data_IF_514180142857
#
_entry.id   IF_514180142857
#
_cell.length_a   1.000
_cell.length_b   1.000
_cell.length_c   1.000
_cell.angle_alpha   90.00
_cell.angle_beta   90.00
_cell.angle_gamma   90.00
#
_symmetry.space_group_name_H-M   'P 1'
#
loop_
_entity.id
_entity.type
_entity.pdbx_description
1 polymer ?
#
# COMPACT_ATOMS: atom_id res chain seq x y z
N UNK A 1 -8.37 -42.58 -1.83
CA UNK A 1 -9.42 -43.12 -0.83
C UNK A 1 -9.60 -42.18 -0.19
N UNK A 2 -10.97 -42.05 0.61
CA UNK A 2 -10.86 -41.17 1.51
C UNK A 2 -11.45 -41.94 2.72
N UNK A 3 -10.35 -42.03 4.09
CA UNK A 3 -10.97 -42.42 5.37
C UNK A 3 -11.50 -41.57 6.50
N UNK A 4 -12.46 -42.66 7.09
CA UNK A 4 -13.41 -42.06 7.77
C UNK A 4 -13.81 -42.52 8.78
N UNK A 5 -14.54 -42.23 10.32
CA UNK A 5 -15.21 -43.23 11.24
C UNK A 5 -16.58 -42.93 11.19
N UNK A 6 -17.38 -44.12 10.98
CA UNK A 6 -18.94 -44.40 11.64
C UNK A 6 -19.61 -43.60 12.75
N UNK A 7 -20.01 -42.62 12.77
CA UNK A 7 -20.84 -41.98 13.86
C UNK A 7 -21.71 -42.85 14.77
N UNK A 8 -22.35 -44.22 14.44
CA UNK A 8 -22.75 -45.55 14.93
C UNK A 8 -21.69 -46.16 15.87
N UNK A 9 -20.77 -46.59 15.15
CA UNK A 9 -20.01 -47.69 16.12
C UNK A 9 -18.53 -47.56 15.44
N UNK A 10 -18.00 -46.33 14.97
CA UNK A 10 -16.59 -46.20 15.44
C UNK A 10 -15.50 -46.93 14.25
N UNK A 11 -16.18 -47.84 13.40
CA UNK A 11 -15.75 -48.74 12.61
C UNK A 11 -14.80 -47.45 11.76
N UNK A 12 -13.40 -47.44 10.88
CA UNK A 12 -12.48 -46.83 10.44
C UNK A 12 -13.15 -47.34 9.04
N UNK A 13 -13.99 -46.73 7.88
CA UNK A 13 -14.70 -47.17 6.45
C UNK A 13 -13.58 -46.10 5.60
N UNK A 14 -12.89 -46.88 4.73
CA UNK A 14 -11.99 -46.80 3.17
C UNK A 14 -13.33 -46.74 2.17
N UNK A 15 -13.73 -45.15 1.34
CA UNK A 15 -14.20 -45.36 0.53
C UNK A 15 -13.60 -44.37 -0.63
N UNK A 16 -14.25 -44.96 -1.91
CA UNK A 16 -13.39 -44.05 -3.33
C UNK A 16 -13.79 -42.93 -2.74
N UNK A 17 -13.22 -41.41 -4.18
CA UNK A 17 -13.70 -40.81 -4.09
C UNK A 17 -14.96 -40.26 -4.50
N UNK A 18 -14.85 -41.11 -5.71
CA UNK A 18 -16.12 -41.23 -6.48
C UNK A 18 -17.63 -41.49 -5.45
N UNK A 19 -17.54 -42.06 -4.50
CA UNK A 19 -18.27 -42.43 -3.41
C UNK A 19 -18.65 -41.16 -2.72
N UNK A 20 -18.11 -39.63 -2.44
CA UNK A 20 -17.94 -38.52 -1.38
C UNK A 20 -19.49 -38.08 -1.86
N UNK A 21 -20.05 -37.91 -0.47
CA UNK A 21 -21.46 -37.34 -1.03
C UNK A 21 -22.53 -38.36 -1.09
N UNK A 22 -22.44 -40.14 -1.48
CA UNK A 22 -23.43 -41.06 -1.72
C UNK A 22 -23.81 -41.40 -0.46
N UNK A 23 -24.77 -42.29 0.03
CA UNK A 23 -25.32 -42.73 0.72
C UNK A 23 -24.84 -44.17 0.77
N UNK A 24 -24.14 -44.49 2.34
CA UNK A 24 -23.77 -46.04 1.60
C UNK A 24 -23.89 -46.87 3.12
N UNK A 25 -23.75 -48.03 3.37
CA UNK A 25 -24.20 -48.67 4.60
C UNK A 25 -22.85 -49.21 5.76
N UNK A 26 -22.75 -48.83 6.57
CA UNK A 26 -21.64 -49.55 7.25
C UNK A 26 -20.92 -50.68 7.59
N UNK A 27 -20.30 -50.92 7.10
CA UNK A 27 -19.74 -52.80 6.95
C UNK A 27 -19.94 -53.27 8.60
N UNK A 28 -20.02 -52.78 9.71
CA UNK A 28 -19.88 -53.42 10.63
C UNK A 28 -21.61 -53.22 11.48
N UNK A 29 -22.17 -52.15 11.37
CA UNK A 29 -22.90 -51.91 12.42
C UNK A 29 -24.73 -51.65 11.52
N UNK A 30 -24.64 -51.92 9.44
CA UNK A 30 -25.45 -51.38 9.04
C UNK A 30 -26.25 -50.07 8.65
N UNK A 31 -25.58 -49.40 9.57
CA UNK A 31 -26.54 -47.99 9.59
C UNK A 31 -26.07 -47.21 8.42
N UNK A 32 -27.64 -46.26 8.08
CA UNK A 32 -26.85 -45.63 6.64
C UNK A 32 -26.08 -44.29 7.03
N UNK A 33 -25.55 -44.35 6.21
CA UNK A 33 -24.01 -43.10 6.68
C UNK A 33 -24.25 -42.45 5.04
N UNK A 34 -24.17 -41.18 5.13
CA UNK A 34 -23.17 -40.31 3.86
C UNK A 34 -21.63 -40.01 3.95
N UNK A 35 -21.67 -40.91 2.98
CA UNK A 35 -19.44 -40.64 2.92
C UNK A 35 -19.27 -38.75 2.79
N UNK A 36 -18.75 -38.32 3.51
CA UNK A 36 -18.39 -36.84 3.56
C UNK A 36 -17.75 -36.32 2.34
N UNK A 37 -17.96 -35.78 1.85
CA UNK A 37 -17.49 -34.63 0.33
C UNK A 37 -16.12 -34.25 1.01
N UNK A 38 -14.90 -34.29 0.20
CA UNK A 38 -13.80 -33.48 0.70
C UNK A 38 -13.78 -32.33 0.04
N UNK A 39 -14.77 -31.34 0.35
CA UNK A 39 -15.18 -29.94 0.35
C UNK A 39 -14.28 -29.57 1.93
N UNK A 40 -12.85 -28.54 1.11
CA UNK A 40 -11.95 -27.98 1.46
C UNK A 40 -11.50 -28.05 2.70
N UNK A 41 -10.22 -29.29 2.55
CA UNK A 41 -9.47 -29.62 3.67
C UNK A 41 -8.61 -27.93 2.16
N UNK A 42 -8.84 -27.07 2.67
CA UNK A 42 -7.82 -25.65 2.57
C UNK A 42 -6.44 -26.32 3.06
N UNK A 43 -5.35 -26.40 1.68
CA UNK A 43 -4.51 -27.27 1.85
C UNK A 43 -3.97 -26.92 2.99
N UNK A 44 -3.87 -27.68 4.47
CA UNK A 44 -3.12 -27.87 5.62
C UNK A 44 -1.72 -27.21 5.17
N UNK A 45 -1.55 -25.91 5.57
CA UNK A 45 -0.51 -25.01 5.38
C UNK A 45 0.85 -26.04 6.11
N UNK A 46 1.49 -27.01 5.49
CA UNK A 46 2.24 -27.53 6.09
C UNK A 46 3.69 -27.16 6.08
N UNK A 47 3.61 -25.71 5.68
CA UNK A 47 4.99 -24.72 5.65
C UNK A 47 4.83 -23.53 6.21
N UNK A 48 3.68 -22.98 6.78
CA UNK A 48 4.13 -21.39 7.83
C UNK A 48 3.44 -21.73 8.91
N UNK A 49 3.41 -22.86 9.69
CA UNK A 49 3.94 -22.36 11.15
C UNK A 49 5.90 -21.81 11.25
N UNK A 50 6.14 -21.06 10.30
CA UNK A 50 6.53 -20.13 11.42
C UNK A 50 5.88 -19.66 12.67
N UNK A 51 6.30 -20.54 13.84
CA UNK A 51 5.76 -19.79 15.05
C UNK A 51 6.25 -18.45 14.74
N UNK A 52 5.00 -17.89 15.09
CA UNK A 52 5.20 -16.64 15.27
C UNK A 52 6.24 -16.03 16.38
N UNK A 53 7.58 -16.18 16.01
CA UNK A 53 8.69 -15.48 16.60
C UNK A 53 8.68 -14.44 16.55
N UNK A 54 8.23 -13.68 17.46
CA UNK A 54 7.88 -12.18 18.41
C UNK A 54 7.17 -11.56 17.17
N UNK A 55 5.87 -11.84 18.15
CA UNK A 55 5.31 -10.23 17.90
C UNK A 55 6.08 -9.17 18.79
N UNK A 56 7.27 -8.69 17.61
CA UNK A 56 7.44 -7.45 18.19
C UNK A 56 6.18 -6.59 17.88
N UNK A 57 5.63 -6.39 19.41
CA UNK A 57 5.64 -5.25 19.53
C UNK A 57 6.17 -4.19 18.28
N UNK A 58 5.35 -3.48 17.59
CA UNK A 58 5.81 -2.25 16.86
C UNK A 58 6.39 -1.18 17.86
N UNK A 59 7.47 -1.12 18.16
CA UNK A 59 7.77 -0.36 19.04
C UNK A 59 7.68 1.05 18.14
N UNK A 60 7.43 2.02 18.97
CA UNK A 60 6.77 3.33 18.72
C UNK A 60 8.27 4.01 17.69
N UNK A 61 7.99 4.11 16.67
CA UNK A 61 8.56 4.35 14.90
C UNK A 61 10.08 4.98 15.68
N UNK A 62 11.34 4.35 15.97
CA UNK A 62 12.24 4.32 16.43
C UNK A 62 12.32 6.05 16.71
N UNK A 63 12.54 6.45 17.94
CA UNK A 63 13.15 7.76 18.38
C UNK A 63 14.79 7.73 18.04
N UNK A 64 15.32 6.40 17.94
CA UNK A 64 16.85 6.54 18.06
C UNK A 64 17.11 7.35 16.88
N UNK A 65 16.45 7.19 15.30
CA UNK A 65 17.06 7.64 14.42
C UNK A 65 16.96 9.28 14.50
N UNK A 66 15.95 9.96 15.09
CA UNK A 66 15.93 11.10 15.50
C UNK A 66 17.22 11.58 16.38
N UNK A 67 17.41 10.65 17.64
CA UNK A 67 18.32 10.82 18.65
C UNK A 67 19.61 10.83 17.94
N UNK A 68 19.83 10.05 16.99
CA UNK A 68 21.58 9.33 16.60
C UNK A 68 21.65 10.90 15.80
N UNK A 69 20.88 11.61 14.65
CA UNK A 69 20.60 12.68 14.27
C UNK A 69 20.65 13.92 15.11
N UNK A 70 19.97 14.01 16.20
CA UNK A 70 20.78 14.98 16.94
C UNK A 70 21.80 14.75 17.51
N UNK A 71 22.38 13.63 18.25
CA UNK A 71 23.53 13.75 18.70
C UNK A 71 24.91 13.53 17.80
N UNK A 72 24.60 13.46 16.03
CA UNK A 72 25.73 13.79 14.87
C UNK A 72 25.69 15.51 15.02
N UNK A 73 24.16 16.18 15.14
CA UNK A 73 24.30 17.14 14.82
C UNK A 73 24.95 18.20 15.97
N UNK A 74 24.59 17.69 17.53
CA UNK A 74 25.49 18.08 18.72
C UNK A 74 27.05 18.14 18.48
N UNK A 75 27.50 16.43 18.22
CA UNK A 75 29.26 16.87 17.73
C UNK A 75 29.88 17.27 16.63
N UNK A 76 29.21 17.62 15.33
CA UNK A 76 29.98 18.74 14.41
C UNK A 76 29.57 20.22 15.01
N UNK A 77 28.54 20.79 16.05
CA UNK A 77 28.73 21.99 16.39
C UNK A 77 29.64 22.23 17.77
N UNK A 78 29.96 21.60 18.18
CA UNK A 78 31.54 21.01 19.20
C UNK A 78 32.38 21.58 18.62
N UNK A 79 33.14 21.11 17.12
CA UNK A 79 34.51 21.10 16.59
C UNK A 79 34.04 22.90 15.93
N UNK A 80 33.24 22.98 15.82
CA UNK A 80 32.85 24.93 14.82
C UNK A 80 33.51 25.87 15.86
N UNK A 81 32.92 25.61 17.34
CA UNK A 81 33.08 26.68 18.38
C UNK A 81 34.35 26.67 18.77
N UNK A 82 35.07 25.33 18.72
CA UNK A 82 36.95 25.78 19.18
C UNK A 82 37.96 26.43 18.72
N UNK A 83 37.39 26.65 16.73
CA UNK A 83 38.42 27.26 15.79
C UNK A 83 37.91 28.71 16.30
N UNK A 84 36.68 29.34 16.25
CA UNK A 84 36.53 30.57 16.74
C UNK A 84 36.95 30.93 17.76
N UNK A 85 36.99 30.42 18.71
CA UNK A 85 37.68 31.01 20.26
C UNK A 85 39.28 30.90 20.20
N UNK A 86 40.15 30.30 19.51
CA UNK A 86 41.14 30.63 18.87
C UNK A 86 41.84 32.14 18.10
N UNK A 87 40.60 32.45 17.50
CA UNK A 87 41.07 33.68 16.73
C UNK A 87 40.64 34.62 16.66
N UNK A 88 39.57 35.01 18.28
CA UNK A 88 39.47 36.20 19.18
C UNK A 88 40.07 36.37 20.45
N UNK A 89 41.18 35.54 20.60
CA UNK A 89 42.22 35.54 21.58
C UNK A 89 43.54 35.93 20.75
N UNK A 90 43.61 36.52 19.27
CA UNK A 90 44.12 37.11 18.61
C UNK A 90 44.29 38.65 18.74
N UNK A 91 43.12 38.60 18.47
CA UNK A 91 42.57 40.56 18.32
C UNK A 91 42.11 40.83 20.14
N UNK A 92 42.73 41.48 20.42
CA UNK A 92 43.14 41.69 21.89
C UNK A 92 41.99 42.64 21.99
N UNK A 93 41.00 42.13 22.66
CA UNK A 93 39.77 43.02 23.78
C UNK A 93 38.70 42.20 23.86
N UNK A 94 38.78 42.25 24.94
CA UNK A 94 38.07 41.12 26.37
C UNK A 94 36.41 41.38 25.98
N UNK A 95 36.23 42.74 25.49
CA UNK A 95 34.88 43.32 25.68
C UNK A 95 34.18 42.45 24.37
N UNK A 96 34.80 42.10 23.38
CA UNK A 96 33.99 41.18 22.28
C UNK A 96 33.45 40.23 22.07
N UNK A 97 34.42 39.22 22.91
CA UNK A 97 34.50 38.13 23.22
C UNK A 97 33.06 38.22 24.73
N UNK A 98 33.40 39.01 25.53
CA UNK A 98 32.10 39.31 26.21
C UNK A 98 30.34 39.71 25.80
N UNK A 99 30.58 40.15 24.92
CA UNK A 99 29.34 40.49 23.91
C UNK A 99 28.65 39.29 23.16
N UNK A 100 29.87 38.67 22.42
CA UNK A 100 29.71 37.69 21.87
C UNK A 100 29.07 35.89 22.95
N UNK A 101 29.43 36.14 24.31
CA UNK A 101 28.96 35.36 24.80
C UNK A 101 28.01 35.78 25.72
N UNK A 102 27.39 36.82 26.02
CA UNK A 102 26.20 37.63 26.16
C UNK A 102 25.05 37.23 25.18
N UNK A 103 25.17 37.38 24.09
CA UNK A 103 24.72 37.41 22.90
C UNK A 103 24.14 35.45 22.59
N UNK A 104 25.20 34.89 23.00
CA UNK A 104 25.01 33.29 22.68
C UNK A 104 23.62 32.88 24.25
N UNK A 105 24.19 33.40 25.18
CA UNK A 105 23.02 33.30 26.53
C UNK A 105 22.27 33.74 26.57
N UNK A 106 21.49 34.80 26.10
CA UNK A 106 20.88 35.62 25.41
C UNK A 106 19.67 34.80 24.65
N UNK A 107 20.51 34.01 23.62
CA UNK A 107 19.78 33.55 22.71
C UNK A 107 19.63 31.52 23.14
N UNK A 108 20.53 31.25 23.75
CA UNK A 108 20.07 29.78 24.69
C UNK A 108 18.86 29.74 25.89
N UNK A 109 18.43 31.50 26.33
CA UNK A 109 17.55 31.29 27.42
C UNK A 109 16.67 31.44 26.92
N UNK A 110 16.12 31.84 25.45
CA UNK A 110 14.40 31.73 25.26
C UNK A 110 14.55 30.96 23.39
N UNK A 111 14.68 29.63 23.82
CA UNK A 111 14.69 29.10 22.54
C UNK A 111 13.01 29.68 22.08
N UNK A 112 12.50 29.83 22.67
CA UNK A 112 10.80 29.58 22.26
C UNK A 112 11.03 30.83 21.18
N UNK A 113 11.23 31.94 21.22
CA UNK A 113 11.21 33.38 20.46
C UNK A 113 11.88 32.68 19.08
N UNK A 114 13.13 32.00 18.84
CA UNK A 114 13.35 31.16 17.58
C UNK A 114 12.60 30.78 16.90
N UNK A 115 11.82 29.60 17.52
CA UNK A 115 10.83 29.23 17.22
C UNK A 115 9.65 29.51 16.78
N UNK A 116 8.88 30.79 17.61
CA UNK A 116 8.01 31.36 16.97
C UNK A 116 7.99 32.51 15.78
N UNK A 117 9.17 32.72 15.79
CA UNK A 117 10.32 33.56 14.15
C UNK A 117 9.98 32.81 13.12
N UNK A 118 10.27 31.04 13.45
CA UNK A 118 10.02 30.21 12.15
C UNK A 118 8.88 29.72 11.99
N UNK A 119 8.06 29.62 13.14
CA UNK A 119 6.68 29.62 12.97
C UNK A 119 5.89 30.25 11.85
N UNK A 120 5.90 32.02 12.25
CA UNK A 120 5.24 32.69 11.41
C UNK A 120 6.09 32.81 9.88
N UNK A 121 7.11 32.49 9.52
CA UNK A 121 7.37 32.56 7.73
C UNK A 121 7.10 31.64 7.35
N UNK A 122 6.83 30.22 8.17
CA UNK A 122 5.83 28.60 7.58
C UNK A 122 4.40 29.29 7.33
N UNK A 123 4.21 29.82 8.25
CA UNK A 123 3.02 30.21 8.22
C UNK A 123 2.42 31.33 6.84
N UNK A 124 3.48 32.28 6.41
CA UNK A 124 3.49 32.92 5.17
C UNK A 124 3.74 32.40 4.07
N UNK A 125 4.75 31.39 4.23
CA UNK A 125 4.93 30.69 2.81
C UNK A 125 3.65 29.50 2.73
N UNK A 126 3.10 28.88 3.40
CA UNK A 126 1.76 28.80 3.20
C UNK A 126 0.21 29.47 2.62
N UNK A 127 0.56 30.56 3.21
CA UNK A 127 -0.13 31.52 2.58
C UNK A 127 -0.18 31.97 1.24
N UNK A 128 1.25 32.30 0.68
CA UNK A 128 1.77 32.40 -0.43
C UNK A 128 1.52 31.55 -1.27
N UNK A 129 1.43 29.96 -0.84
CA UNK A 129 1.13 29.00 -1.80
C UNK A 129 -0.25 29.03 -2.59
N UNK A 130 -0.84 29.23 -1.13
CA UNK A 130 -2.40 28.59 -1.32
C UNK A 130 -2.78 30.17 -2.21
N UNK A 131 -2.47 31.28 -2.37
CA UNK A 131 -2.51 32.32 -3.35
C UNK A 131 -2.52 32.04 -4.15
N UNK A 132 -1.10 31.42 -4.67
CA UNK A 132 -0.38 31.34 -5.90
C UNK A 132 -1.47 29.42 -6.71
N UNK A 133 -2.17 29.05 -6.20
CA UNK A 133 -2.63 27.42 -6.28
C UNK A 133 -4.45 28.30 -7.03
N UNK A 134 -4.66 29.26 -5.93
CA UNK A 134 -6.14 30.29 -6.71
C UNK A 134 -5.96 30.97 -8.03
N UNK A 135 -4.99 31.40 -8.36
CA UNK A 135 -4.29 32.07 -9.55
C UNK A 135 -4.38 31.57 -10.69
N UNK A 136 -4.14 29.87 -10.17
CA UNK A 136 -3.94 28.68 -10.92
C UNK A 136 -4.80 28.41 -11.46
N UNK A 137 -6.15 27.71 -10.58
CA UNK A 137 -7.41 27.82 -11.00
C UNK A 137 -8.41 28.69 -11.26
N UNK A 138 -8.25 29.73 -11.07
CA UNK A 138 -8.59 30.82 -12.54
C UNK A 138 -8.33 30.70 -13.58
N UNK A 139 -6.28 30.92 -13.87
CA UNK A 139 -6.02 30.73 -15.04
C UNK A 139 -6.89 29.34 -15.90
N UNK A 140 -6.70 28.34 -15.47
CA UNK A 140 -7.22 26.98 -16.13
C UNK A 140 -8.64 26.98 -16.35
N UNK A 141 -9.40 27.93 -15.45
CA UNK A 141 -10.88 28.29 -15.52
C UNK A 141 -11.15 29.03 -16.94
N UNK A 142 -10.32 29.95 -16.79
CA UNK A 142 -10.06 31.20 -18.06
C UNK A 142 -9.87 30.20 -19.40
N UNK A 143 -9.41 29.27 -19.37
CA UNK A 143 -8.49 28.55 -20.83
C UNK A 143 -9.82 28.25 -21.63
N UNK A 144 -10.40 28.73 -22.36
CA UNK A 144 -11.33 28.12 -23.57
C UNK A 144 -10.92 27.08 -23.87
N UNK A 145 -12.18 26.28 -24.10
CA UNK A 145 -11.68 24.47 -24.29
C UNK A 145 -12.14 24.78 -25.58
N UNK A 146 -10.30 24.32 -26.16
CA UNK A 146 -10.16 24.61 -27.34
C UNK A 146 -10.80 23.35 -28.08
N UNK A 147 -11.99 24.18 -28.76
CA UNK A 147 -12.92 22.72 -29.98
C UNK A 147 -11.64 22.51 -30.88
N UNK A 148 -11.20 21.23 -30.26
CA UNK A 148 -10.56 20.42 -31.42
C UNK A 148 -11.31 19.83 -32.12
N UNK A 149 -11.82 20.71 -33.04
CA UNK A 149 -12.39 20.25 -34.50
C UNK A 149 -11.37 20.22 -35.39
N UNK A 150 -10.89 19.13 -35.91
CA UNK A 150 -9.60 19.14 -36.77
C UNK A 150 -10.73 17.77 -37.85
N UNK A 151 -11.01 17.86 -39.07
CA UNK A 151 -11.69 17.19 -39.48
C UNK A 151 -10.93 16.03 -39.86
N UNK A 152 -11.33 14.62 -39.24
CA UNK A 152 -10.83 13.09 -39.03
C UNK A 152 -12.01 13.07 -40.22
N UNK A 153 -11.50 12.70 -41.80
CA UNK A 153 -12.23 11.77 -42.42
C UNK A 153 -13.19 10.62 -42.10
N UNK A 154 -14.44 10.84 -42.67
CA UNK A 154 -15.56 9.80 -42.39
C UNK A 154 -15.29 8.61 -42.60
N UNK A 155 -14.94 8.03 -41.00
CA UNK A 155 -15.14 6.06 -41.30
C UNK A 155 -16.96 5.91 -40.26
N UNK A 156 -18.21 5.93 -40.91
CA UNK A 156 -19.27 5.67 -40.36
C UNK A 156 -18.88 4.50 -39.22
N UNK A 157 -18.65 4.96 -37.84
CA UNK A 157 -18.62 4.22 -36.94
C UNK A 157 -19.97 4.27 -36.28
N UNK A 158 -20.87 3.84 -36.33
CA UNK A 158 -21.89 3.51 -35.29
C UNK A 158 -21.99 3.72 -33.95
N UNK A 159 -22.00 4.79 -33.65
CA UNK A 159 -22.13 5.16 -32.36
C UNK A 159 -23.23 3.99 -31.46
N UNK A 160 -23.15 3.01 -31.15
CA UNK A 160 -24.05 2.07 -30.28
C UNK A 160 -23.54 2.68 -28.69
N UNK A 161 -24.50 3.26 -28.41
CA UNK A 161 -24.73 4.05 -26.90
C UNK A 161 -24.94 2.54 -25.86
N UNK A 162 -23.98 1.76 -25.67
CA UNK A 162 -23.58 0.90 -24.61
C UNK A 162 -24.12 0.84 -23.32
N UNK A 163 -25.33 1.09 -22.83
CA UNK A 163 -25.00 1.69 -21.28
C UNK A 163 -24.33 0.72 -20.64
N UNK A 164 -23.65 1.62 -19.69
CA UNK A 164 -22.83 1.13 -19.13
C UNK A 164 -23.03 0.58 -18.12
N UNK A 165 -23.26 -1.02 -18.08
CA UNK A 165 -23.19 -1.88 -17.40
C UNK A 165 -22.28 -1.46 -15.80
N UNK A 166 -22.84 -1.34 -14.72
CA UNK A 166 -22.37 -1.08 -13.27
C UNK A 166 -21.66 -2.65 -13.15
N UNK A 167 -20.42 -2.80 -12.31
CA UNK A 167 -19.89 -3.81 -12.78
C UNK A 167 -20.18 -4.92 -10.75
N UNK A 168 -20.49 -6.26 -11.38
CA UNK A 168 -21.35 -6.55 -10.56
C UNK A 168 -20.86 -7.65 -9.60
N UNK A 169 -20.53 -7.67 -8.11
CA UNK A 169 -20.08 -8.52 -7.59
C UNK A 169 -19.71 -10.34 -8.25
N UNK A 170 -18.89 -10.96 -8.74
CA UNK A 170 -18.88 -12.08 -9.04
C UNK A 170 -18.23 -12.27 -10.64
N UNK A 171 -18.57 -10.83 -11.22
CA UNK A 171 -17.85 -10.92 -12.63
C UNK A 171 -16.27 -11.33 -12.72
N UNK A 172 -16.43 -11.90 -13.88
CA UNK A 172 -14.95 -12.26 -14.05
C UNK A 172 -14.57 -10.79 -15.34
N UNK A 173 -13.67 -10.51 -14.76
CA UNK A 173 -12.91 -9.50 -15.74
C UNK A 173 -11.37 -9.52 -15.98
N UNK A 174 -10.95 -8.77 -16.64
CA UNK A 174 -9.30 -8.85 -17.03
C UNK A 174 -8.70 -7.77 -16.32
N UNK A 175 -7.29 -8.19 -15.95
CA UNK A 175 -6.52 -6.68 -15.66
C UNK A 175 -5.92 -5.73 -16.52
N UNK A 176 -6.34 -5.09 -17.13
CA UNK A 176 -5.70 -3.93 -18.12
C UNK A 176 -5.23 -3.02 -17.90
N UNK A 177 -3.69 -2.54 -17.52
CA UNK A 177 -3.12 -1.45 -17.23
C UNK A 177 -1.78 -1.47 -17.05
N UNK A 178 -0.74 -1.08 -17.59
CA UNK A 178 0.74 -1.31 -18.07
C UNK A 178 1.77 -1.68 -16.88
N UNK A 179 0.92 -2.34 -15.77
CA UNK A 179 2.03 -3.09 -14.61
C UNK A 179 1.01 -3.58 -13.50
N UNK A 180 0.57 -4.66 -14.10
CA UNK A 180 -0.58 -6.19 -12.82
C UNK A 180 0.02 -6.11 -11.45
N UNK A 181 0.20 -4.91 -11.05
CA UNK A 181 0.51 -5.30 -9.90
C UNK A 181 -0.83 -5.07 -8.54
N UNK A 182 -0.82 -6.34 -7.73
CA UNK A 182 -2.28 -6.44 -7.02
C UNK A 182 -1.64 -6.21 -5.81
N UNK A 183 -2.35 -5.75 -4.95
CA UNK A 183 -1.82 -5.78 -3.55
C UNK A 183 -2.67 -6.61 -2.45
N UNK A 184 -2.20 -7.10 -1.62
CA UNK A 184 -2.68 -8.07 -0.61
C UNK A 184 -3.46 -7.37 0.24
N UNK A 185 -3.16 -6.37 0.52
CA UNK A 185 -4.26 -5.51 1.69
C UNK A 185 -4.43 -4.34 1.14
N UNK A 186 -4.84 -3.42 1.79
CA UNK A 186 -4.78 -2.01 1.88
C UNK A 186 -4.31 -0.97 2.08
N UNK A 187 -3.20 -1.67 3.37
CA UNK A 187 -1.88 -0.90 3.79
C UNK A 187 -0.76 -0.93 2.39
N UNK A 188 -0.81 -2.00 1.94
CA UNK A 188 0.54 -2.49 0.60
C UNK A 188 -0.74 -1.67 -0.61
N UNK A 189 -1.60 -1.67 -0.83
CA UNK A 189 -2.39 -0.66 -2.12
C UNK A 189 -1.67 0.85 -1.98
N UNK A 190 -2.31 1.25 -0.81
CA UNK A 190 -1.67 2.69 -0.36
C UNK A 190 0.10 2.98 -0.60
N UNK A 191 0.54 1.78 0.39
CA UNK A 191 2.27 2.32 -0.22
C UNK A 191 2.86 2.33 -1.69
N UNK A 192 1.67 0.89 -2.23
CA UNK A 192 2.70 0.75 -4.06
C UNK A 192 2.25 2.06 -5.00
N UNK A 193 0.79 2.79 -4.04
CA UNK A 193 0.61 3.64 -5.11
C UNK A 193 1.49 4.92 -4.93
N UNK A 194 2.16 5.48 -3.60
CA UNK A 194 3.02 6.58 -3.34
C UNK A 194 4.41 6.05 -3.82
N UNK A 195 4.73 4.50 -3.87
CA UNK A 195 5.97 3.96 -4.71
C UNK A 195 5.95 4.59 -6.29
N UNK A 196 4.40 3.86 -6.46
CA UNK A 196 4.27 4.43 -8.37
C UNK A 196 4.47 5.53 -8.54
N UNK A 197 3.55 6.50 -7.78
CA UNK A 197 3.71 7.95 -7.81
C UNK A 197 5.25 8.82 -8.50
N UNK A 198 5.95 7.83 -7.03
CA UNK A 198 7.49 8.17 -7.01
C UNK A 198 8.25 7.64 -7.60
N UNK A 199 7.90 6.94 -8.95
CA UNK A 199 8.48 5.70 -9.62
C UNK A 199 10.08 5.47 -9.04
N UNK A 200 9.35 4.78 -7.88
CA UNK A 200 10.39 4.01 -7.14
C UNK A 200 10.59 2.78 -7.46
N UNK A 201 10.95 2.09 -8.57
CA UNK A 201 11.12 0.39 -9.14
C UNK A 201 11.80 -0.54 -8.46
N UNK A 202 12.49 0.19 -7.26
CA UNK A 202 12.85 -1.01 -6.54
C UNK A 202 12.22 -0.99 -4.96
N UNK A 203 11.29 0.46 -4.62
CA UNK A 203 10.44 0.09 -3.20
C UNK A 203 9.69 -0.91 -3.68
N UNK A 204 8.82 -0.97 -5.00
CA UNK A 204 7.82 -1.78 -6.26
C UNK A 204 8.24 -3.07 -6.12
N UNK A 205 9.82 -3.53 -6.51
CA UNK A 205 10.14 -4.62 -6.21
C UNK A 205 10.54 -5.41 -5.42
N UNK A 206 11.06 -4.83 -4.13
CA UNK A 206 10.85 -5.05 -2.73
C UNK A 206 9.81 -5.61 -2.42
N UNK A 207 8.23 -4.87 -2.46
CA UNK A 207 7.22 -5.55 -2.16
C UNK A 207 6.84 -6.68 -2.72
N UNK A 208 7.08 -6.60 -3.70
CA UNK A 208 6.96 -7.75 -4.53
C UNK A 208 7.48 -9.41 -3.83
N UNK A 209 9.13 -9.05 -3.37
CA UNK A 209 9.88 -9.65 -3.23
C UNK A 209 9.19 -9.92 -1.42
N UNK A 210 8.17 -9.54 -0.49
CA UNK A 210 8.14 -9.13 0.52
C UNK A 210 6.84 -10.08 0.26
N UNK A 211 5.79 -9.97 -0.73
CA UNK A 211 4.70 -10.86 -0.96
C UNK A 211 3.28 -10.04 -0.48
N UNK A 212 3.84 -8.74 -0.33
CA UNK A 212 3.03 -7.75 -0.05
C UNK A 212 2.05 -6.88 -1.15
N UNK A 213 2.50 -7.02 -2.41
CA UNK A 213 2.32 -6.74 -3.85
C UNK A 213 2.71 -8.20 -4.67
N UNK A 214 1.83 -8.69 -6.08
CA UNK A 214 1.73 -9.75 -6.53
C UNK A 214 1.51 -9.14 -7.87
N UNK A 215 2.81 -9.60 -8.66
CA UNK A 215 3.25 -9.24 -9.73
C UNK A 215 1.99 -10.73 -10.68
N UNK A 216 1.28 -9.53 -11.58
CA UNK A 216 0.47 -10.47 -12.75
C UNK A 216 0.88 -10.24 -13.96
N UNK A 217 0.55 -10.86 -14.89
CA UNK A 217 0.50 -10.53 -16.52
C UNK A 217 -0.79 -9.87 -16.33
N UNK A 218 -0.51 -8.50 -17.46
CA UNK A 218 -2.01 -8.35 -18.18
C UNK A 218 -2.80 -9.53 -18.85
N UNK A 219 -3.99 -9.12 -18.74
CA UNK A 219 -4.79 -9.99 -19.27
C UNK A 219 -5.05 -11.52 -18.54
N UNK A 220 -4.80 -10.94 -17.19
CA UNK A 220 -5.04 -12.07 -15.98
C UNK A 220 -6.23 -11.95 -15.63
N UNK A 221 -7.05 -13.33 -15.34
CA UNK A 221 -8.32 -12.87 -15.21
C UNK A 221 -8.82 -13.21 -13.56
N UNK A 222 -9.50 -12.39 -13.27
CA UNK A 222 -10.08 -11.89 -11.92
C UNK A 222 -11.30 -12.14 -11.94
N UNK A 223 -11.60 -12.43 -10.41
CA UNK A 223 -13.35 -12.39 -10.54
C UNK A 223 -13.51 -11.53 -9.25
N UNK A 224 -14.33 -10.13 -9.59
CA UNK A 224 -14.43 -8.94 -8.91
C UNK A 224 -15.56 -9.41 -7.39
N UNK A 225 -14.76 -9.78 -6.09
CA UNK A 225 -15.48 -9.68 -4.63
C UNK A 225 -16.39 -8.51 -4.00
N UNK A 226 -15.50 -7.27 -3.92
CA UNK A 226 -15.48 -5.81 -3.36
C UNK A 226 -15.88 -4.81 -4.47
N UNK A 227 -16.86 -4.51 -5.33
CA UNK A 227 -16.93 -3.79 -5.92
C UNK A 227 -16.91 -1.94 -4.98
N UNK A 228 -15.45 -1.58 -5.12
CA UNK A 228 -15.17 -0.24 -4.27
C UNK A 228 -15.46 0.87 -5.73
N UNK A 229 -15.54 2.17 -4.71
CA UNK A 229 -15.50 3.30 -5.72
C UNK A 229 -13.94 3.46 -6.35
N UNK A 230 -13.12 3.50 -5.55
CA UNK A 230 -11.33 4.01 -6.17
C UNK A 230 -10.97 2.64 -6.52
N UNK A 231 -11.33 1.40 -5.46
CA UNK A 231 -10.31 0.17 -5.20
C UNK A 231 -11.24 -0.58 -5.53
N UNK A 232 -11.08 -1.87 -5.96
CA UNK A 232 -11.36 -3.51 -5.91
C UNK A 232 -11.25 -4.35 -5.38
N UNK A 233 -11.49 -4.91 -4.58
CA UNK A 233 -11.37 -6.32 -4.27
C UNK A 233 -11.18 -7.07 -5.09
N UNK A 234 -10.39 -8.08 -5.82
CA UNK A 234 -11.00 -8.72 -6.66
C UNK A 234 -10.35 -10.59 -6.23
N UNK A 235 -10.14 -11.44 -6.77
CA UNK A 235 -10.01 -12.63 -6.44
C UNK A 235 -9.14 -13.17 -8.00
N UNK A 236 -7.82 -13.36 -7.73
CA UNK A 236 -7.36 -13.93 -9.38
C UNK A 236 -7.22 -15.80 -9.40
N UNK A 237 -8.13 -15.83 -10.71
CA UNK A 237 -8.64 -16.78 -11.02
C UNK A 237 -7.48 -17.61 -11.74
N UNK A 238 -6.63 -17.00 -12.47
CA UNK A 238 -5.64 -17.64 -13.66
C UNK A 238 -4.17 -17.24 -13.77
N UNK A 239 -3.17 -18.30 -13.33
CA UNK A 239 -1.90 -17.98 -13.33
C UNK A 239 -1.57 -18.68 -11.77
N UNK A 240 -0.12 -18.17 -11.77
CA UNK A 240 0.41 -19.16 -10.23
C UNK A 240 -0.01 -18.39 -8.95
N UNK A 241 -0.83 -17.30 -9.41
CA UNK A 241 -1.40 -17.27 -7.62
C UNK A 241 -3.19 -16.96 -7.75
N UNK A 242 -3.68 -17.93 -8.99
CA UNK A 242 -5.27 -18.09 -8.70
C UNK A 242 -5.48 -18.92 -7.17
N UNK A 243 -6.62 -18.33 -6.50
CA UNK A 243 -7.33 -18.00 -5.54
C UNK A 243 -6.99 -16.96 -4.24
N UNK A 244 -5.89 -15.97 -4.51
CA UNK A 244 -5.76 -15.11 -3.96
C UNK A 244 -6.42 -14.17 -3.94
N UNK A 245 -6.92 -13.13 -2.90
CA UNK A 245 -7.77 -12.55 -2.68
C UNK A 245 -6.47 -10.61 -2.99
N UNK A 246 -6.82 -9.99 -3.37
CA UNK A 246 -5.90 -8.87 -3.76
C UNK A 246 -7.28 -7.56 -3.86
N UNK A 247 -6.35 -6.30 -3.70
CA UNK A 247 -7.24 -5.29 -3.89
C UNK A 247 -6.31 -4.41 -4.90
N UNK A 248 -6.91 -3.79 -5.98
CA UNK A 248 -6.62 -3.13 -7.54
C UNK A 248 -7.52 -1.98 -7.36
N UNK A 249 -6.95 -0.88 -8.25
CA UNK A 249 -7.64 0.16 -8.50
C UNK A 249 -8.19 -0.33 -9.49
N UNK A 250 -9.88 0.54 -9.83
CA UNK A 250 -11.00 0.14 -10.38
C UNK A 250 -10.64 0.27 -11.76
N UNK A 251 -9.35 1.03 -12.18
CA UNK A 251 -9.37 1.30 -13.46
C UNK A 251 -8.29 0.47 -14.09
N UNK A 252 -7.67 -0.41 -13.19
CA UNK A 252 -6.83 -1.86 -13.89
C UNK A 252 -7.21 -2.80 -14.08
N UNK A 253 -9.08 -2.72 -14.48
CA UNK A 253 -9.95 -3.96 -14.18
C UNK A 253 -11.13 -3.49 -15.88
N UNK A 254 -10.63 -3.95 -16.61
CA UNK A 254 -11.28 -4.06 -17.96
C UNK A 254 -12.84 -4.63 -18.07
N UNK A 255 -13.82 -3.87 -18.40
CA UNK A 255 -14.88 -4.22 -18.52
C UNK A 255 -15.88 -3.62 -17.71
N UNK A 256 -14.89 -3.16 -16.70
CA UNK A 256 -16.36 -2.15 -15.51
C UNK A 256 -16.44 -0.94 -15.90
N UNK A 257 -16.32 0.01 -16.80
CA UNK A 257 -16.78 1.31 -17.40
C UNK A 257 -16.75 1.39 -19.02
N UNK A 258 -16.47 0.18 -19.77
CA UNK A 258 -16.60 0.02 -21.45
C UNK A 258 -18.18 -0.21 -21.55
#
# INVERSE_FOLDING_TARGET
>A
MIEFQCPHCEHRIKAQINAAGIRSKCPRCKANLTVPMPDQVEPLRHDLLLEPEDFLEEEPVNKRIIDSRIKDAAKTGVEKVGRIAKLTLIIGGGGFAFLILVAVLMNLANPDAALKSRSERLEKEIEELRGRNKELEQKVALTPKVASGAPVQDEKKQAVTRKRKSPRTGDITMISGGSGYLAVDSKSHSRMMKLAIAKDDIGLSQMVLQGKIIATPIGTKVRMIDPGFLTCGVRIIDGPHSGKYCIVPVEFVSGVFN
#
